data_IF_040341993799
#
_entry.id   IF_040341993799
#
_cell.length_a   1.000
_cell.length_b   1.000
_cell.length_c   1.000
_cell.angle_alpha   90.00
_cell.angle_beta   90.00
_cell.angle_gamma   90.00
#
_symmetry.space_group_name_H-M   'P 1'
#
loop_
_entity.id
_entity.type
_entity.pdbx_description
1 polymer ?
#
# COMPACT_ATOMS: atom_id res chain seq x y z
N UNK A 1 -0.64 -10.77 -1.40
CA UNK A 1 -1.23 -10.38 -1.30
C UNK A 1 -2.87 -9.68 -0.97
N UNK A 2 -3.86 -10.14 -2.30
CA UNK A 2 -5.13 -9.72 -1.95
C UNK A 2 -5.14 -11.22 -1.10
N UNK A 3 -5.38 -12.17 -1.55
CA UNK A 3 -5.41 -13.64 -0.67
C UNK A 3 -5.42 -13.04 0.80
N UNK A 4 -4.00 -13.16 1.63
CA UNK A 4 -3.86 -12.28 2.87
C UNK A 4 -4.71 -11.66 3.24
N UNK A 5 -4.79 -10.46 2.62
CA UNK A 5 -6.03 -9.14 3.13
C UNK A 5 -7.64 -10.32 3.26
N UNK A 6 -7.69 -10.94 2.02
CA UNK A 6 -9.15 -12.13 2.16
C UNK A 6 -9.06 -12.84 3.32
N UNK A 7 -8.20 -13.44 3.64
CA UNK A 7 -8.04 -14.77 4.50
C UNK A 7 -8.57 -14.50 5.89
N UNK A 8 -8.01 -12.88 5.93
CA UNK A 8 -7.74 -12.19 7.76
C UNK A 8 -9.31 -11.49 7.75
N UNK A 9 -9.51 -11.62 6.55
CA UNK A 9 -11.36 -10.97 6.41
C UNK A 9 -10.90 -9.21 6.49
N UNK A 10 -10.27 -8.47 5.93
CA UNK A 10 -9.31 -7.18 6.13
C UNK A 10 -10.17 -6.86 5.25
N UNK A 11 -11.01 -5.52 5.21
CA UNK A 11 -11.69 -4.74 4.82
C UNK A 11 -10.54 -3.62 3.65
N UNK A 12 -10.98 -4.33 2.62
CA UNK A 12 -9.96 -3.25 1.79
C UNK A 12 -10.54 -2.47 0.55
N UNK A 13 -10.04 -1.29 0.20
CA UNK A 13 -10.11 -0.55 -1.32
C UNK A 13 -9.45 -1.25 -1.70
N UNK A 14 -9.15 -1.71 -2.97
CA UNK A 14 -8.64 -1.97 -4.39
C UNK A 14 -8.34 -0.84 -4.76
N UNK A 15 -7.33 -0.29 -5.31
CA UNK A 15 -7.31 1.08 -6.69
C UNK A 15 -5.90 0.52 -7.50
N UNK A 16 -6.49 0.70 -8.78
CA UNK A 16 -5.55 -0.07 -9.86
C UNK A 16 -5.45 1.45 -10.36
N UNK A 17 -4.05 1.65 -10.15
CA UNK A 17 -3.24 3.00 -10.58
C UNK A 17 -3.73 3.34 -12.44
N UNK A 18 -3.87 1.77 -12.86
CA UNK A 18 -3.52 2.00 -14.43
C UNK A 18 -4.84 2.70 -14.89
N UNK A 19 -6.07 1.98 -13.90
CA UNK A 19 -7.35 2.38 -14.66
C UNK A 19 -7.70 3.38 -14.82
N UNK A 20 -7.54 4.60 -14.07
CA UNK A 20 -7.67 6.03 -14.59
C UNK A 20 -6.69 7.10 -14.58
N UNK A 21 -6.23 7.91 -15.26
CA UNK A 21 -5.53 9.37 -15.10
C UNK A 21 -5.65 9.68 -13.76
N UNK A 22 -6.83 9.62 -13.03
CA UNK A 22 -6.94 10.28 -11.62
C UNK A 22 -6.67 9.79 -10.37
N UNK A 23 -6.78 7.70 -10.35
CA UNK A 23 -5.95 7.16 -9.78
C UNK A 23 -4.53 7.35 -10.04
N UNK A 24 -3.86 7.37 -11.05
CA UNK A 24 -2.11 7.32 -11.73
C UNK A 24 -1.93 9.29 -10.55
N UNK A 25 -2.73 10.08 -10.76
CA UNK A 25 -2.12 11.40 -10.09
C UNK A 25 -2.62 10.76 -8.42
N UNK A 26 -3.12 10.56 -8.00
CA UNK A 26 -3.11 10.06 -6.46
C UNK A 26 -1.48 9.90 -5.89
N UNK A 27 -1.21 8.45 -6.89
CA UNK A 27 -0.67 7.42 -7.15
C UNK A 27 0.65 8.38 -6.90
N UNK A 28 0.83 8.98 -7.88
CA UNK A 28 2.42 10.21 -7.97
C UNK A 28 2.32 11.50 -7.26
N UNK A 29 1.32 11.89 -6.57
CA UNK A 29 1.38 12.76 -5.55
C UNK A 29 1.95 11.93 -4.55
N UNK A 30 1.49 10.61 -3.72
CA UNK A 30 2.04 10.21 -2.96
C UNK A 30 3.20 9.60 -2.87
N UNK A 31 3.53 9.21 -4.03
CA UNK A 31 5.52 8.74 -4.18
C UNK A 31 5.99 10.44 -4.09
N UNK A 32 5.62 11.31 -4.56
CA UNK A 32 6.51 12.06 -4.83
C UNK A 32 6.68 13.41 -2.95
N UNK A 33 5.75 12.90 -2.57
CA UNK A 33 5.53 13.41 -1.43
C UNK A 33 5.50 12.35 0.30
N UNK A 34 5.36 11.75 0.09
CA UNK A 34 5.42 10.88 1.11
C UNK A 34 7.07 10.21 1.75
N UNK A 35 7.61 10.79 2.61
CA UNK A 35 8.85 10.08 3.33
C UNK A 35 9.35 8.69 2.94
N UNK A 36 8.44 7.97 2.83
CA UNK A 36 9.03 6.59 2.52
C UNK A 36 8.75 6.40 1.27
N UNK A 37 8.83 6.78 0.24
CA UNK A 37 8.78 7.15 -1.05
C UNK A 37 10.08 7.57 -1.86
N UNK A 38 10.65 7.98 -0.81
CA UNK A 38 12.29 8.64 -0.78
C UNK A 38 13.27 7.76 -1.30
N UNK A 39 13.78 6.49 -0.78
CA UNK A 39 14.62 5.55 -1.27
C UNK A 39 13.92 5.14 -2.60
N UNK A 40 12.98 4.52 -2.58
CA UNK A 40 12.56 4.74 -3.94
C UNK A 40 12.87 4.97 -5.02
N UNK A 41 12.66 6.31 -4.64
CA UNK A 41 12.98 7.64 -5.74
C UNK A 41 13.99 8.01 -6.07
N UNK A 42 15.12 7.69 -4.99
CA UNK A 42 16.42 7.32 -5.39
C UNK A 42 17.37 6.09 -6.57
N UNK A 43 16.15 4.86 -6.26
CA UNK A 43 16.49 3.73 -6.84
C UNK A 43 15.61 3.88 -8.46
N UNK A 44 14.96 4.74 -8.53
CA UNK A 44 14.86 4.54 -9.79
C UNK A 44 13.11 4.11 -10.01
N UNK A 45 12.75 3.23 -8.79
CA UNK A 45 11.34 2.81 -8.93
C UNK A 45 10.16 2.81 -9.00
N UNK A 46 8.68 2.31 -8.72
CA UNK A 46 7.88 2.66 -8.45
C UNK A 46 7.71 2.44 -7.58
N UNK A 47 7.83 1.99 -6.51
CA UNK A 47 7.51 1.38 -4.92
C UNK A 47 6.05 0.86 -4.90
N UNK A 48 5.71 0.16 -5.84
CA UNK A 48 4.10 -0.68 -6.16
C UNK A 48 4.82 -2.54 -5.59
N UNK A 49 4.26 -3.04 -4.54
CA UNK A 49 2.58 -2.84 -3.87
C UNK A 49 2.90 -1.55 -2.56
N UNK A 50 1.59 -0.98 -2.77
CA UNK A 50 1.67 -0.12 -1.52
C UNK A 50 0.62 -0.28 -1.54
N UNK A 51 0.11 0.23 0.46
CA UNK A 51 -1.06 0.00 0.86
C UNK A 51 -1.04 1.92 2.00
N UNK A 52 -2.40 1.85 2.30
CA UNK A 52 -2.67 3.21 2.89
C UNK A 52 -3.16 3.29 4.12
N UNK A 53 -2.70 3.05 5.03
CA UNK A 53 -3.73 2.78 6.10
C UNK A 53 -3.64 3.74 7.28
N UNK A 54 -4.38 4.85 7.75
CA UNK A 54 -4.81 5.84 8.70
C UNK A 54 -4.38 6.89 8.16
N UNK A 55 -3.94 7.42 6.83
CA UNK A 55 -3.25 8.41 5.94
C UNK A 55 -1.50 8.02 5.87
N UNK A 56 -1.32 6.91 6.31
CA UNK A 56 0.28 6.51 6.42
C UNK A 56 0.68 5.34 5.20
N UNK A 57 1.57 5.70 4.46
CA UNK A 57 1.62 5.05 3.69
C UNK A 57 2.75 3.81 3.33
N UNK A 58 2.33 3.02 3.49
CA UNK A 58 3.46 1.62 3.77
C UNK A 58 3.81 1.02 2.62
N UNK A 59 4.95 0.71 2.24
CA UNK A 59 5.65 -0.20 1.56
C UNK A 59 5.37 -1.03 1.34
N UNK A 60 4.53 -2.51 0.73
CA UNK A 60 5.06 -3.52 0.89
C UNK A 60 5.35 -4.38 0.17
N UNK A 61 6.97 -5.15 0.70
CA UNK A 61 8.28 -5.73 0.02
C UNK A 61 7.61 -7.48 -0.31
N UNK A 62 6.32 -7.79 0.35
CA UNK A 62 5.94 -9.15 0.06
C UNK A 62 4.58 -9.77 1.13
N UNK A 63 4.39 -10.95 0.84
CA UNK A 63 2.81 -11.43 1.98
C UNK A 63 3.46 -11.35 3.48
N UNK A 64 4.88 -12.02 3.69
CA UNK A 64 4.84 -12.16 5.19
C UNK A 64 5.12 -10.17 5.24
N UNK A 65 5.58 -9.61 5.05
CA UNK A 65 5.44 -8.00 6.02
C UNK A 65 3.83 -7.77 5.88
N UNK A 66 2.73 -8.24 4.74
CA UNK A 66 1.83 -7.63 4.92
C UNK A 66 1.05 -8.26 5.85
N UNK A 67 1.21 -9.57 6.39
CA UNK A 67 0.70 -10.60 7.84
C UNK A 67 1.14 -9.64 8.92
N UNK A 68 2.36 -9.11 9.27
CA UNK A 68 2.74 -8.20 10.18
C UNK A 68 1.80 -7.07 10.33
N UNK A 69 1.88 -6.30 9.18
CA UNK A 69 0.99 -5.25 8.94
C UNK A 69 -0.34 -5.60 9.95
N UNK A 70 -1.12 -6.37 9.38
CA UNK A 70 -2.19 -6.80 9.50
C UNK A 70 -2.67 -7.23 11.09
N UNK A 71 -1.35 -7.65 11.90
CA UNK A 71 -1.76 -7.58 13.34
C UNK A 71 -0.81 -6.66 13.72
N UNK A 72 -0.17 -5.87 13.63
CA UNK A 72 0.54 -4.13 14.01
C UNK A 72 -0.84 -3.36 14.15
N UNK A 73 -1.71 -3.26 12.53
CA UNK A 73 -2.80 -2.38 12.92
C UNK A 73 -4.08 -2.64 13.35
N UNK A 74 -3.83 -3.72 13.88
CA UNK A 74 -5.23 -4.89 14.05
C UNK A 74 -6.17 -4.37 12.71
N UNK A 75 -5.71 -5.00 11.76
CA UNK A 75 -6.78 -4.70 10.77
C UNK A 75 -8.44 -5.60 10.63
N UNK A 76 -8.00 -6.73 11.09
CA UNK A 76 -9.15 -7.86 11.37
C UNK A 76 -9.92 -7.06 12.73
N UNK A 77 -11.28 -6.69 12.05
CA UNK A 77 -12.48 -6.65 13.03
C UNK A 77 -13.05 -7.85 13.54
N UNK A 78 -12.80 -7.77 14.98
CA UNK A 78 -13.51 -9.57 15.35
C UNK A 78 -15.09 -9.19 15.09
#
# INVERSE_FOLDING_TARGET
>A
MKEVLSQHEVKYAYVDICESVGSLKKFLTIRDTAPEYEEVRQTHRAGIPMIVIDDQVILVHGASHMEELIKEYKLCEA
#
